data_IF_383514331104
#
_entry.id   IF_383514331104
#
_cell.length_a   1.000
_cell.length_b   1.000
_cell.length_c   1.000
_cell.angle_alpha   90.00
_cell.angle_beta   90.00
_cell.angle_gamma   90.00
#
_symmetry.space_group_name_H-M   'P 1'
#
loop_
_entity.id
_entity.type
_entity.pdbx_description
1 polymer ?
#
# COMPACT_ATOMS: atom_id res chain seq x y z
N UNK A 1 13.63 15.05 19.89
CA UNK A 1 12.75 15.53 19.10
C UNK A 1 12.13 14.68 17.84
N UNK A 2 11.09 14.88 17.58
CA UNK A 2 10.07 13.83 16.89
C UNK A 2 10.50 14.56 15.40
N UNK A 3 11.37 13.38 14.73
CA UNK A 3 11.36 14.01 13.47
C UNK A 3 10.07 14.20 13.01
N UNK A 4 9.81 14.98 12.03
CA UNK A 4 8.68 15.04 10.81
C UNK A 4 8.81 14.10 9.96
N UNK A 5 7.59 13.13 9.74
CA UNK A 5 7.89 12.02 8.52
C UNK A 5 7.38 12.80 7.31
N UNK A 6 8.03 12.38 6.26
CA UNK A 6 8.10 12.86 4.80
C UNK A 6 6.96 12.64 3.94
N UNK A 7 6.50 13.49 3.33
CA UNK A 7 4.84 13.43 3.01
C UNK A 7 4.96 12.00 2.16
N UNK A 8 5.57 11.56 1.74
CA UNK A 8 5.31 10.26 1.10
C UNK A 8 5.33 8.93 1.46
N UNK A 9 6.01 9.16 3.24
CA UNK A 9 5.84 8.23 4.81
C UNK A 9 4.47 8.18 4.86
N UNK A 10 3.87 9.50 5.12
CA UNK A 10 2.83 9.74 5.62
C UNK A 10 1.77 8.87 4.51
N UNK A 11 1.50 9.42 3.39
CA UNK A 11 0.38 8.56 2.37
C UNK A 11 0.73 6.90 2.73
N UNK A 12 1.87 6.39 2.86
CA UNK A 12 2.21 5.41 2.54
C UNK A 12 1.58 4.73 3.68
N UNK A 13 1.74 4.98 5.10
CA UNK A 13 0.79 4.62 6.32
C UNK A 13 -0.69 4.63 6.01
N UNK A 14 -1.03 5.76 5.41
CA UNK A 14 -2.69 5.21 5.32
C UNK A 14 -2.77 4.61 4.25
N UNK A 15 -2.46 4.14 3.18
CA UNK A 15 -2.08 3.01 2.24
C UNK A 15 -2.81 2.00 2.96
N UNK A 16 -1.43 1.61 3.84
CA UNK A 16 -1.22 0.25 5.12
C UNK A 16 -2.32 0.23 6.15
N UNK A 17 -3.00 1.61 6.43
CA UNK A 17 -3.35 1.34 7.44
C UNK A 17 -4.76 0.42 8.32
N UNK A 18 -4.51 0.46 9.16
CA UNK A 18 -6.02 -0.57 9.86
C UNK A 18 -6.87 -0.81 9.29
N UNK A 19 -7.36 -2.03 9.03
CA UNK A 19 -8.38 -2.23 8.67
C UNK A 19 -9.44 -3.25 9.76
N UNK A 20 -10.55 -2.81 9.43
CA UNK A 20 -11.57 -3.50 10.72
C UNK A 20 -11.82 -4.68 10.21
N UNK A 21 -11.13 -5.91 11.20
CA UNK A 21 -10.97 -7.14 10.69
C UNK A 21 -12.43 -8.26 11.57
N UNK A 22 -13.17 -7.50 12.36
CA UNK A 22 -14.55 -8.21 13.02
C UNK A 22 -14.86 -9.32 12.25
N UNK A 23 -15.23 -8.94 10.81
CA UNK A 23 -15.72 -10.00 9.86
C UNK A 23 -14.50 -11.10 9.44
N UNK A 24 -13.46 -10.80 9.19
CA UNK A 24 -12.28 -11.74 8.76
C UNK A 24 -11.54 -10.83 8.04
N UNK A 25 -10.50 -10.99 7.54
CA UNK A 25 -9.44 -9.95 7.40
C UNK A 25 -10.03 -9.78 5.47
N UNK A 26 -10.05 -8.32 5.33
CA UNK A 26 -10.60 -7.84 3.36
C UNK A 26 -9.15 -8.26 2.55
N UNK A 27 -9.73 -9.05 1.62
CA UNK A 27 -8.75 -9.28 0.33
C UNK A 27 -7.93 -8.37 -0.08
N UNK A 28 -6.91 -7.80 0.44
CA UNK A 28 -6.21 -7.18 -0.33
C UNK A 28 -6.45 -5.50 -0.05
N UNK A 29 -6.20 -4.97 -0.96
CA UNK A 29 -6.79 -2.93 -0.76
C UNK A 29 -6.43 -2.97 -2.34
N UNK A 30 -8.10 -2.18 -2.64
CA UNK A 30 -8.25 -1.91 -3.90
C UNK A 30 -7.61 -0.74 -4.27
N UNK A 31 -6.91 -0.64 -5.64
CA UNK A 31 -6.21 0.02 -6.91
C UNK A 31 -7.12 1.78 -6.92
N UNK A 32 -6.78 2.59 -6.93
CA UNK A 32 -7.33 3.81 -7.10
C UNK A 32 -6.85 4.50 -8.38
N UNK A 33 -7.19 5.03 -9.62
CA UNK A 33 -7.09 5.50 -10.92
C UNK A 33 -5.83 4.61 -11.64
N UNK A 34 -5.72 5.53 -12.45
CA UNK A 34 -4.51 4.60 -13.85
C UNK A 34 -3.77 5.59 -13.75
N UNK A 35 -2.33 5.17 -14.52
CA UNK A 35 -1.15 5.24 -14.57
C UNK A 35 -1.21 7.00 -15.48
N UNK A 36 -2.38 7.17 -16.45
CA UNK A 36 -2.53 8.76 -16.99
C UNK A 36 -2.70 9.36 -16.09
N UNK A 37 -3.59 9.37 -14.68
CA UNK A 37 -3.88 10.15 -13.75
C UNK A 37 -2.78 10.43 -12.48
N UNK A 38 -1.93 9.78 -12.67
CA UNK A 38 -0.45 10.42 -12.45
C UNK A 38 0.37 11.24 -13.57
N UNK A 39 0.28 11.34 -14.33
CA UNK A 39 0.93 11.87 -15.71
C UNK A 39 1.90 13.78 -15.00
N UNK A 40 2.62 13.52 -15.30
CA UNK A 40 3.24 15.08 -14.69
C UNK A 40 3.35 14.43 -13.15
N UNK A 41 3.02 13.68 -12.11
CA UNK A 41 3.49 13.79 -10.83
C UNK A 41 4.48 12.71 -10.71
N UNK A 42 4.93 13.22 -9.40
CA UNK A 42 5.62 11.59 -9.00
C UNK A 42 5.52 10.82 -8.55
N UNK A 43 5.21 9.73 -9.04
CA UNK A 43 5.12 8.15 -8.87
C UNK A 43 6.28 7.98 -7.53
N UNK A 44 5.82 7.20 -6.11
CA UNK A 44 6.43 6.45 -5.50
C UNK A 44 6.32 4.93 -5.43
N UNK A 45 7.36 4.74 -5.15
CA UNK A 45 7.82 2.98 -5.16
C UNK A 45 7.78 2.73 -3.76
N UNK A 46 6.92 1.68 -3.47
CA UNK A 46 6.94 0.88 -1.88
C UNK A 46 6.72 -0.39 -2.00
N UNK A 47 8.10 -1.39 -1.48
CA UNK A 47 8.01 -2.61 -0.98
C UNK A 47 6.87 -2.84 0.76
N UNK A 48 5.58 -3.60 0.44
CA UNK A 48 5.05 -3.60 1.71
C UNK A 48 5.60 -4.65 2.46
N UNK A 49 5.92 -4.62 3.41
CA UNK A 49 6.48 -6.23 4.54
C UNK A 49 5.12 -6.97 4.45
N UNK A 50 5.01 -7.68 4.44
CA UNK A 50 4.19 -8.88 4.72
C UNK A 50 4.42 -9.32 5.99
N UNK A 51 3.58 -9.38 6.93
CA UNK A 51 3.24 -10.46 8.61
C UNK A 51 2.71 -11.12 8.58
N UNK A 52 2.58 -12.30 9.68
CA UNK A 52 2.05 -13.63 9.36
C UNK A 52 1.94 -14.47 8.38
N UNK A 53 3.34 -15.30 8.36
CA UNK A 53 3.01 -16.53 7.41
C UNK A 53 3.73 -15.85 5.77
N UNK A 54 4.03 -14.29 6.14
CA UNK A 54 3.80 -13.27 4.90
C UNK A 54 2.71 -13.59 3.80
N UNK A 55 1.88 -13.28 4.42
CA UNK A 55 0.35 -13.48 3.60
C UNK A 55 -0.33 -11.75 3.45
N UNK A 56 0.21 -11.24 4.97
CA UNK A 56 -0.70 -9.76 5.70
C UNK A 56 -0.11 -8.89 5.55
N UNK A 57 -0.81 -7.11 5.25
CA UNK A 57 0.44 -6.13 5.53
C UNK A 57 -0.25 -6.27 7.02
N UNK A 58 0.89 -5.30 7.57
CA UNK A 58 0.57 -4.40 8.51
C UNK A 58 -0.76 -4.21 9.46
N UNK A 59 -1.54 -3.20 8.16
CA UNK A 59 -2.52 -3.30 8.39
C UNK A 59 -4.26 -3.86 8.74
N UNK A 60 -3.48 -5.54 8.28
CA UNK A 60 -4.25 -6.61 8.33
C UNK A 60 -5.09 -7.14 6.91
N UNK A 61 -4.84 -6.45 6.15
CA UNK A 61 -5.76 -6.77 4.22
C UNK A 61 -4.80 -8.11 4.42
N UNK A 62 -5.22 -9.26 3.64
CA UNK A 62 -5.03 -10.70 3.16
C UNK A 62 -4.18 -10.15 1.58
N UNK A 63 -3.19 -10.58 1.43
CA UNK A 63 -2.74 -10.42 -0.21
C UNK A 63 -2.24 -12.34 -0.31
N UNK A 64 -2.52 -13.08 0.56
CA UNK A 64 -1.89 -14.58 0.04
C UNK A 64 -0.23 -14.49 0.12
N UNK A 65 0.41 -15.58 0.02
CA UNK A 65 1.39 -16.04 0.33
C UNK A 65 2.64 -16.22 -1.14
N UNK A 66 3.70 -15.40 -1.01
CA UNK A 66 4.61 -15.59 -2.89
C UNK A 66 5.43 -14.62 -3.03
N UNK A 67 5.30 -14.12 -3.97
CA UNK A 67 6.22 -13.01 -4.33
C UNK A 67 6.13 -11.70 -3.53
N UNK A 68 7.44 -11.17 -3.80
CA UNK A 68 7.15 -9.79 -2.35
C UNK A 68 6.20 -9.02 -3.57
N UNK A 69 5.21 -8.03 -2.39
CA UNK A 69 4.16 -7.24 -2.34
C UNK A 69 4.88 -6.00 -2.87
N UNK A 70 4.37 -4.96 -2.91
CA UNK A 70 4.97 -3.05 -3.60
C UNK A 70 3.26 -2.83 -3.55
N UNK A 71 3.58 -1.36 -3.71
CA UNK A 71 2.34 -0.39 -4.05
C UNK A 71 3.19 0.98 -4.59
N UNK A 72 2.91 1.27 -5.78
CA UNK A 72 2.89 2.73 -6.62
C UNK A 72 1.81 3.31 -6.20
N UNK A 73 2.11 4.80 -5.74
CA UNK A 73 1.36 5.98 -5.43
C UNK A 73 1.87 7.39 -6.00
N UNK A 74 0.71 8.24 -5.82
CA UNK A 74 1.09 9.77 -5.47
C UNK A 74 1.04 9.91 -4.67
N UNK A 75 1.35 11.48 -4.00
CA UNK A 75 0.74 11.97 -2.72
C UNK A 75 -0.34 12.56 -2.56
N UNK A 76 -0.99 12.85 -3.71
CA UNK A 76 -2.44 12.92 -3.56
C UNK A 76 -3.56 11.89 -3.50
N UNK A 77 -2.81 10.54 -3.90
CA UNK A 77 -3.12 9.17 -3.85
C UNK A 77 -4.34 9.58 -5.23
N UNK A 78 -4.43 10.04 -6.33
CA UNK A 78 -4.88 10.03 -7.63
C UNK A 78 -4.84 8.29 -8.48
N UNK A 79 -3.78 8.54 -7.83
CA UNK A 79 -2.92 6.72 -8.39
C UNK A 79 -2.63 5.83 -7.53
N UNK A 80 -2.69 5.10 -7.21
CA UNK A 80 -2.41 4.04 -6.09
C UNK A 80 -2.82 2.40 -6.76
N UNK A 81 -1.60 1.81 -6.84
CA UNK A 81 -1.40 0.51 -7.65
C UNK A 81 -0.72 -0.64 -6.67
N UNK A 82 -1.26 -1.82 -6.07
CA UNK A 82 -0.65 -2.79 -5.23
C UNK A 82 -0.36 -3.74 -6.32
N UNK A 83 1.12 -4.43 -6.36
CA UNK A 83 1.38 -5.50 -7.36
C UNK A 83 2.21 -6.38 -7.05
N UNK A 84 2.40 -7.58 -7.52
CA UNK A 84 3.69 -8.28 -7.08
C UNK A 84 4.08 -8.43 -8.54
N UNK A 85 5.60 -8.53 -8.33
CA UNK A 85 6.49 -9.32 -9.70
C UNK A 85 6.27 -10.28 -9.24
N UNK A 86 5.74 -11.36 -10.67
CA UNK A 86 5.92 -12.49 -11.29
C UNK A 86 7.16 -12.41 -11.78
#
# INVERSE_FOLDING_TARGET
MKTKKSPATQVYNELIGKVDCRRGAPMGRSNVGTKEDANGKRIYHRHIPLVCDGAYDSGGAYWGCGTPLYVEFTLDMSYVNYYRNE
#
